data_IF_427740095084
#
_entry.id   IF_427740095084
#
_cell.length_a   1.000
_cell.length_b   1.000
_cell.length_c   1.000
_cell.angle_alpha   90.00
_cell.angle_beta   90.00
_cell.angle_gamma   90.00
#
_symmetry.space_group_name_H-M   'P 1'
#
loop_
_entity.id
_entity.type
_entity.pdbx_description
1 polymer ?
#
# COMPACT_ATOMS: atom_id res chain seq x y z
N UNK A 1 4.72 0.33 19.57
CA UNK A 1 4.92 1.89 19.23
C UNK A 1 4.30 2.74 21.25
N UNK A 2 3.51 2.15 21.31
CA UNK A 2 3.24 2.31 22.75
C UNK A 2 3.82 2.62 23.79
N UNK A 3 4.59 1.16 24.26
CA UNK A 3 6.08 1.51 24.95
C UNK A 3 7.09 2.37 24.42
N UNK A 4 7.69 2.70 23.13
CA UNK A 4 8.50 3.51 22.93
C UNK A 4 8.03 4.69 23.18
N UNK A 5 6.94 5.07 22.42
CA UNK A 5 6.70 6.82 22.84
C UNK A 5 6.52 6.83 24.27
N UNK A 6 6.48 6.00 25.11
CA UNK A 6 6.09 6.11 26.77
C UNK A 6 7.93 6.31 27.33
N UNK A 7 8.82 5.50 26.51
CA UNK A 7 10.16 5.61 27.25
C UNK A 7 11.06 7.44 26.84
N UNK A 8 10.59 7.28 25.84
CA UNK A 8 11.02 8.95 25.28
C UNK A 8 10.35 10.03 25.34
N UNK A 9 9.16 9.82 25.82
CA UNK A 9 8.28 11.11 26.74
C UNK A 9 8.50 11.29 27.63
N UNK A 10 9.80 10.48 28.64
CA UNK A 10 9.64 10.86 29.82
C UNK A 10 11.21 11.65 29.94
N UNK A 11 12.35 11.27 29.11
CA UNK A 11 13.76 11.39 29.03
C UNK A 11 14.04 12.70 28.44
N UNK A 12 12.82 13.40 27.54
CA UNK A 12 12.56 14.45 26.65
C UNK A 12 13.96 14.38 25.79
N UNK A 13 14.11 13.35 25.48
CA UNK A 13 15.28 12.78 24.63
C UNK A 13 15.75 13.74 23.26
N UNK A 14 16.73 13.26 22.34
CA UNK A 14 17.09 13.79 21.19
C UNK A 14 16.02 13.41 20.24
N UNK A 15 15.81 12.08 20.59
CA UNK A 15 14.85 11.06 19.67
C UNK A 15 13.26 11.61 19.66
N UNK A 16 12.98 12.59 20.81
CA UNK A 16 11.39 12.92 21.20
C UNK A 16 11.28 14.29 20.41
N UNK A 17 12.52 15.25 20.93
CA UNK A 17 12.24 16.39 20.04
C UNK A 17 12.98 16.60 18.23
N UNK A 18 13.32 15.63 17.87
CA UNK A 18 13.24 15.51 16.52
C UNK A 18 12.03 15.16 16.25
N UNK A 19 11.35 13.68 16.71
CA UNK A 19 9.58 13.50 16.49
C UNK A 19 8.76 14.85 16.94
N UNK A 20 9.06 15.63 17.55
CA UNK A 20 8.33 16.89 17.52
C UNK A 20 8.30 17.88 16.33
N UNK A 21 9.49 17.92 15.76
CA UNK A 21 10.05 18.73 14.96
C UNK A 21 9.45 17.94 13.41
N UNK A 22 9.48 16.63 13.91
CA UNK A 22 9.43 16.17 12.28
C UNK A 22 7.63 15.73 12.11
N UNK A 23 7.07 16.15 13.39
CA UNK A 23 5.44 16.31 13.05
C UNK A 23 4.47 17.44 14.07
N UNK A 24 4.47 18.17 13.12
CA UNK A 24 4.27 19.29 14.37
C UNK A 24 2.64 19.33 14.04
N UNK A 25 2.01 18.32 13.64
CA UNK A 25 0.32 17.81 13.61
C UNK A 25 0.02 17.22 14.42
N UNK A 26 1.28 16.46 15.34
CA UNK A 26 1.29 15.52 16.41
C UNK A 26 1.42 16.49 17.90
N UNK A 27 0.13 16.40 18.67
CA UNK A 27 0.19 17.29 19.93
C UNK A 27 1.76 15.91 21.20
N UNK A 28 1.89 16.67 21.71
CA UNK A 28 2.86 16.48 22.63
C UNK A 28 2.66 14.89 23.61
N UNK A 29 1.11 15.17 23.58
CA UNK A 29 0.92 13.83 24.59
C UNK A 29 0.12 13.00 23.72
N UNK A 30 0.30 12.88 22.53
CA UNK A 30 0.00 11.56 21.44
C UNK A 30 1.55 11.11 21.17
N UNK A 31 2.51 11.89 21.00
CA UNK A 31 3.99 11.33 21.23
C UNK A 31 4.34 10.34 22.37
N UNK A 32 3.87 11.31 23.72
CA UNK A 32 4.18 10.58 24.71
C UNK A 32 3.69 9.22 24.79
N UNK A 33 2.50 8.93 24.80
CA UNK A 33 1.27 8.01 24.75
C UNK A 33 1.92 6.77 23.09
N UNK A 34 2.91 7.08 22.59
CA UNK A 34 3.03 6.64 21.55
C UNK A 34 1.82 6.02 20.53
N UNK A 35 1.19 7.11 20.32
CA UNK A 35 0.05 6.86 19.49
C UNK A 35 0.55 7.55 17.79
N UNK A 36 0.87 6.58 17.44
CA UNK A 36 1.27 6.78 15.85
C UNK A 36 0.18 6.05 15.19
N UNK A 37 -0.08 6.53 14.20
CA UNK A 37 -0.30 5.90 12.93
C UNK A 37 0.14 5.22 11.64
N UNK A 38 -0.20 4.22 11.26
CA UNK A 38 0.69 3.53 9.95
C UNK A 38 1.89 4.02 9.51
N UNK A 39 0.75 5.13 8.70
CA UNK A 39 1.83 6.24 7.75
C UNK A 39 3.16 7.20 8.81
N UNK A 40 2.71 7.38 9.86
CA UNK A 40 3.74 7.93 10.62
C UNK A 40 5.20 6.74 10.96
N UNK A 41 4.83 5.95 11.75
CA UNK A 41 5.37 5.11 12.13
C UNK A 41 6.38 4.45 11.07
N UNK A 42 5.91 4.45 9.04
CA UNK A 42 6.83 4.12 8.48
C UNK A 42 8.00 5.49 8.10
N UNK A 43 7.15 6.43 8.60
CA UNK A 43 8.43 7.63 8.10
C UNK A 43 9.40 7.87 8.90
N UNK A 44 9.29 7.30 10.58
CA UNK A 44 9.83 7.38 11.15
C UNK A 44 11.16 6.07 10.99
N UNK A 45 10.69 4.93 10.66
CA UNK A 45 11.82 3.78 9.90
C UNK A 45 12.62 3.98 8.60
N UNK A 46 11.85 5.00 7.68
CA UNK A 46 12.77 5.29 6.77
C UNK A 46 13.55 6.53 6.83
N UNK A 47 13.89 6.82 8.16
CA UNK A 47 14.72 7.77 8.45
C UNK A 47 15.76 7.57 8.83
N UNK A 48 16.75 7.57 8.00
CA UNK A 48 18.34 6.94 8.40
C UNK A 48 19.26 7.76 9.82
N UNK A 49 18.40 9.34 9.86
CA UNK A 49 19.73 10.02 11.06
C UNK A 49 18.59 10.08 12.57
N UNK A 50 17.15 9.19 12.42
CA UNK A 50 16.78 9.04 13.53
C UNK A 50 16.93 7.90 14.22
N UNK A 51 17.57 6.81 13.97
CA UNK A 51 18.68 5.85 14.32
C UNK A 51 19.68 6.31 15.10
N UNK A 52 20.19 6.93 14.52
CA UNK A 52 21.50 7.79 14.94
C UNK A 52 21.66 8.32 16.35
N UNK A 53 20.19 8.99 16.35
CA UNK A 53 19.71 10.34 17.55
C UNK A 53 19.50 9.50 18.79
N UNK A 54 19.27 8.16 19.04
CA UNK A 54 18.46 7.78 19.60
C UNK A 54 19.69 7.10 20.42
N UNK A 55 19.52 7.27 22.37
CA UNK A 55 20.10 6.72 23.16
C UNK A 55 20.25 4.86 23.06
N UNK A 56 21.08 4.51 23.96
CA UNK A 56 20.99 3.01 24.03
C UNK A 56 19.88 2.38 24.24
N UNK A 57 18.99 2.86 25.29
CA UNK A 57 17.75 2.39 26.10
C UNK A 57 16.84 2.78 25.02
N UNK A 58 16.62 3.66 24.49
CA UNK A 58 16.03 4.18 22.88
C UNK A 58 16.25 3.04 21.96
N UNK A 59 17.37 2.95 21.72
CA UNK A 59 17.41 1.77 20.13
C UNK A 59 17.18 0.42 20.90
N UNK A 60 16.95 0.18 22.12
CA UNK A 60 16.84 -1.40 22.62
C UNK A 60 15.16 -1.85 22.06
N UNK A 61 14.43 -0.32 22.67
CA UNK A 61 12.88 -0.41 22.66
C UNK A 61 12.68 -0.21 20.88
N UNK A 62 13.51 0.28 20.43
CA UNK A 62 13.32 0.70 18.79
C UNK A 62 13.70 -0.71 17.53
N UNK A 63 14.79 -1.24 18.35
CA UNK A 63 15.21 -2.65 17.62
C UNK A 63 13.77 -3.78 18.00
N UNK A 64 13.31 -3.79 19.46
CA UNK A 64 12.21 -4.17 19.98
C UNK A 64 11.21 -4.09 19.21
N UNK A 65 10.80 -3.05 18.66
CA UNK A 65 9.66 -2.33 17.98
C UNK A 65 9.76 -3.04 16.38
N UNK A 66 11.26 -2.93 15.76
CA UNK A 66 11.76 -3.28 14.48
C UNK A 66 11.43 -4.39 14.06
N UNK A 67 11.96 -5.79 15.18
CA UNK A 67 11.65 -7.19 15.13
C UNK A 67 10.16 -7.47 15.46
N UNK A 68 9.68 -6.96 16.63
CA UNK A 68 7.81 -7.36 16.12
C UNK A 68 7.27 -6.75 15.46
N UNK A 69 7.51 -6.20 14.47
CA UNK A 69 7.32 -5.94 13.02
C UNK A 69 7.49 -6.48 12.32
N UNK A 70 9.21 -6.80 11.94
CA UNK A 70 9.31 -8.39 11.23
C UNK A 70 8.75 -9.29 11.56
N UNK A 71 8.46 -9.95 13.25
CA UNK A 71 7.46 -10.73 13.03
C UNK A 71 6.08 -11.13 12.49
N UNK A 72 5.89 -9.75 12.66
CA UNK A 72 4.18 -9.87 12.09
C UNK A 72 4.85 -9.92 10.49
N UNK A 73 5.83 -9.52 9.75
CA UNK A 73 5.97 -9.81 8.34
C UNK A 73 5.83 -10.97 7.97
N UNK A 74 6.02 -12.64 9.06
CA UNK A 74 5.95 -14.13 8.54
C UNK A 74 4.40 -14.16 8.81
N UNK A 75 3.56 -13.13 8.31
CA UNK A 75 2.21 -13.19 8.23
C UNK A 75 2.02 -11.25 7.92
N UNK A 76 2.07 -11.42 7.21
CA UNK A 76 1.99 -9.97 6.01
C UNK A 76 2.83 -9.33 6.04
N UNK A 77 3.21 -9.07 4.88
CA UNK A 77 4.16 -7.93 3.67
C UNK A 77 3.32 -6.34 4.30
N UNK A 78 3.73 -5.22 5.04
CA UNK A 78 3.39 -4.31 5.02
C UNK A 78 3.81 -3.07 3.96
N UNK A 79 3.66 -3.41 2.86
CA UNK A 79 3.73 -2.35 2.27
C UNK A 79 2.61 -1.90 1.36
N UNK A 80 1.96 -0.91 2.16
CA UNK A 80 1.03 0.03 1.52
C UNK A 80 1.62 1.00 0.79
N UNK A 81 2.02 0.96 -0.50
CA UNK A 81 1.76 2.10 -1.52
C UNK A 81 0.96 3.47 -1.65
N UNK A 82 1.81 4.64 -1.74
CA UNK A 82 0.69 5.78 -1.29
C UNK A 82 -0.71 5.99 -2.00
N UNK A 83 -1.86 5.80 -1.56
CA UNK A 83 -3.23 5.78 -2.12
C UNK A 83 -3.79 4.77 -2.58
N UNK A 84 -4.42 4.62 -0.77
CA UNK A 84 -5.44 3.94 -0.69
C UNK A 84 -5.69 1.85 -1.58
N UNK A 85 -4.32 1.45 -1.34
CA UNK A 85 -4.40 0.09 -2.55
C UNK A 85 -4.14 -0.60 -1.31
N UNK A 86 -4.97 -1.79 -1.82
CA UNK A 86 -4.95 -3.26 -1.31
C UNK A 86 -3.56 -3.69 -1.02
N UNK A 87 -3.18 -4.70 0.33
CA UNK A 87 -2.28 -5.63 0.69
C UNK A 87 -1.90 -6.34 -0.96
N UNK A 88 -0.56 -6.50 -1.52
CA UNK A 88 -0.19 -6.71 -2.47
C UNK A 88 0.49 -8.31 -2.17
N UNK A 89 0.01 -9.64 -2.48
CA UNK A 89 0.37 -10.97 -2.04
C UNK A 89 1.95 -10.92 -2.90
N UNK A 90 2.98 -12.03 -2.64
CA UNK A 90 4.25 -12.05 -3.14
C UNK A 90 3.86 -12.29 -4.99
N UNK A 91 2.98 -13.30 -5.01
CA UNK A 91 2.38 -13.83 -6.53
C UNK A 91 2.11 -12.51 -7.19
N UNK A 92 1.60 -11.06 -6.69
CA UNK A 92 1.09 -9.92 -6.72
C UNK A 92 2.35 -9.17 -7.60
N UNK A 93 3.68 -9.15 -7.20
CA UNK A 93 4.34 -8.53 -7.27
C UNK A 93 4.72 -8.66 -8.75
N UNK A 94 4.76 -10.06 -9.27
CA UNK A 94 4.94 -10.13 -10.66
C UNK A 94 4.39 -9.12 -11.30
N UNK A 95 3.27 -8.74 -11.43
CA UNK A 95 2.24 -8.05 -12.20
C UNK A 95 1.72 -6.84 -12.07
N UNK A 96 1.92 -6.71 -10.47
CA UNK A 96 1.65 -5.40 -10.02
C UNK A 96 2.62 -4.44 -9.28
N UNK A 97 4.16 -4.98 -10.06
CA UNK A 97 4.80 -4.72 -9.44
C UNK A 97 5.82 -2.95 -9.58
N UNK A 98 5.35 -2.79 -10.81
CA UNK A 98 5.23 -1.65 -11.57
C UNK A 98 4.26 -0.33 -10.41
N UNK A 99 3.51 -1.13 -9.71
CA UNK A 99 2.62 0.23 -8.85
C UNK A 99 3.67 0.28 -7.81
N UNK A 100 4.61 -0.16 -7.46
CA UNK A 100 5.76 0.05 -6.02
C UNK A 100 6.72 0.53 -6.65
N UNK A 101 7.00 1.44 -7.55
CA UNK A 101 7.95 2.14 -8.32
C UNK A 101 7.32 3.52 -8.12
N UNK A 102 7.93 4.20 -7.44
CA UNK A 102 7.80 5.50 -7.31
C UNK A 102 7.74 6.74 -8.55
N UNK A 103 6.99 5.93 -9.59
CA UNK A 103 6.85 6.76 -10.92
C UNK A 103 5.85 7.90 -11.11
N UNK A 104 6.51 8.89 -11.23
CA UNK A 104 5.51 10.05 -11.15
C UNK A 104 4.85 10.05 -12.85
N UNK A 105 3.50 9.65 -12.56
CA UNK A 105 2.26 9.78 -13.50
C UNK A 105 2.08 10.61 -14.79
N UNK A 106 2.10 11.73 -13.83
CA UNK A 106 2.05 12.84 -14.79
C UNK A 106 2.69 13.24 -15.67
N UNK A 107 4.45 12.55 -15.78
CA UNK A 107 5.26 13.32 -16.99
C UNK A 107 4.90 11.54 -17.69
N UNK A 108 4.58 10.63 -17.24
CA UNK A 108 4.37 9.23 -17.94
C UNK A 108 3.52 9.51 -19.85
N UNK A 109 4.03 8.77 -20.65
CA UNK A 109 3.34 8.95 -21.78
C UNK A 109 1.69 8.48 -21.56
N UNK A 110 0.49 8.94 -21.81
CA UNK A 110 -0.21 8.83 -21.89
C UNK A 110 -1.25 7.16 -22.04
N UNK A 111 -0.70 6.52 -22.68
CA UNK A 111 -0.63 4.78 -23.15
C UNK A 111 -0.16 4.14 -21.44
N UNK A 112 0.28 4.60 -20.95
CA UNK A 112 1.42 3.76 -20.04
C UNK A 112 0.27 4.44 -18.24
N UNK A 113 0.18 5.62 -18.71
CA UNK A 113 -1.08 6.29 -17.13
C UNK A 113 -2.04 5.53 -17.36
N UNK A 114 -2.40 5.35 -18.51
CA UNK A 114 -3.89 4.22 -18.60
C UNK A 114 -3.86 2.86 -17.89
N UNK A 115 -2.52 1.81 -18.57
CA UNK A 115 -1.99 0.85 -18.23
C UNK A 115 -1.88 0.83 -16.53
N UNK A 116 -0.99 1.83 -15.67
CA UNK A 116 -1.05 1.97 -14.11
C UNK A 116 -2.43 2.00 -13.74
N UNK A 117 -3.35 2.60 -14.37
CA UNK A 117 -5.03 3.07 -13.84
C UNK A 117 -5.61 1.84 -13.69
N UNK A 118 -5.55 1.13 -14.77
CA UNK A 118 -5.92 -0.36 -14.72
C UNK A 118 -5.53 -0.91 -14.34
N UNK A 119 -4.20 -1.13 -13.73
CA UNK A 119 -3.65 -2.09 -12.67
C UNK A 119 -4.01 -1.99 -11.50
N UNK A 120 -3.79 -0.62 -10.83
CA UNK A 120 -4.67 -0.04 -9.63
C UNK A 120 -5.99 -0.75 -9.47
N UNK A 121 -7.23 -0.54 -10.42
CA UNK A 121 -8.58 -1.12 -10.18
C UNK A 121 -8.35 -2.38 -10.39
N UNK A 122 -7.74 -3.69 -11.21
CA UNK A 122 -7.63 -4.45 -10.92
C UNK A 122 -7.22 -4.86 -9.46
N UNK A 123 -5.87 -4.12 -9.05
CA UNK A 123 -5.45 -4.96 -7.65
C UNK A 123 -6.50 -4.73 -6.61
N UNK A 124 -7.74 -3.56 -6.89
CA UNK A 124 -8.80 -3.34 -5.92
C UNK A 124 -9.61 -3.75 -5.85
N UNK A 125 -9.95 -4.71 -7.09
CA UNK A 125 -10.52 -6.06 -7.49
C UNK A 125 -10.56 -7.22 -7.10
N UNK A 126 -9.32 -7.52 -7.20
CA UNK A 126 -8.36 -8.48 -6.25
C UNK A 126 -8.36 -8.52 -5.14
N UNK A 127 -7.35 -7.89 -4.32
CA UNK A 127 -7.19 -7.48 -2.71
C UNK A 127 -8.08 -6.53 -2.01
N UNK A 128 -8.76 -5.71 -2.56
CA UNK A 128 -9.82 -4.83 -1.78
C UNK A 128 -10.73 -5.66 -1.32
N UNK A 129 -11.26 -4.55 -0.19
CA UNK A 129 -12.83 -5.06 0.34
C UNK A 129 -14.18 -4.91 -0.49
N UNK A 130 -14.98 -5.71 0.21
CA UNK A 130 -16.15 -5.45 -0.88
C UNK A 130 -16.74 -4.40 -1.56
N UNK A 131 -16.88 -3.16 -0.80
CA UNK A 131 -16.82 -1.98 -1.38
C UNK A 131 -15.72 -1.40 -1.96
N UNK A 132 -14.29 -1.92 -1.77
CA UNK A 132 -13.52 -1.50 -2.99
C UNK A 132 -13.71 -1.79 -4.18
N UNK A 133 -14.17 -3.40 -4.74
CA UNK A 133 -13.92 -4.21 -5.40
C UNK A 133 -14.99 -4.06 -6.32
N UNK A 134 -16.37 -3.07 -5.23
CA UNK A 134 -17.74 -2.69 -6.27
C UNK A 134 -17.37 -1.63 -7.09
N UNK A 135 -17.03 -0.62 -6.39
CA UNK A 135 -16.30 0.79 -6.86
C UNK A 135 -15.30 0.64 -7.95
N UNK A 136 -14.55 -0.22 -7.93
CA UNK A 136 -12.98 -0.64 -8.74
C UNK A 136 -13.79 -1.37 -10.27
N UNK A 137 -14.44 -2.13 -9.87
CA UNK A 137 -15.32 -2.93 -10.78
C UNK A 137 -16.39 -1.96 -11.86
N UNK A 138 -17.32 -0.66 -10.97
CA UNK A 138 -17.95 0.25 -11.38
C UNK A 138 -16.72 0.83 -12.37
N UNK A 139 -15.95 1.53 -12.01
CA UNK A 139 -14.68 2.19 -12.77
C UNK A 139 -14.29 1.81 -13.93
N UNK A 140 -14.23 0.69 -13.83
CA UNK A 140 -13.11 -0.38 -14.89
C UNK A 140 -14.35 -0.23 -16.20
N UNK A 141 -15.55 -0.36 -15.81
CA UNK A 141 -16.71 -1.38 -16.46
C UNK A 141 -17.28 0.69 -17.17
N UNK A 142 -17.22 1.75 -16.85
CA UNK A 142 -17.73 2.73 -16.97
C UNK A 142 -16.89 3.74 -17.81
N UNK A 143 -15.30 3.06 -17.90
CA UNK A 143 -14.22 3.52 -18.33
C UNK A 143 -13.60 3.00 -19.32
N UNK A 144 -14.39 1.60 -19.64
CA UNK A 144 -13.86 0.82 -20.38
C UNK A 144 -13.42 1.48 -21.74
N UNK A 145 -14.45 2.62 -22.62
CA UNK A 145 -13.99 3.05 -23.79
C UNK A 145 -12.49 3.85 -23.72
N UNK A 146 -12.37 4.67 -22.80
CA UNK A 146 -11.25 5.36 -22.60
C UNK A 146 -10.10 4.38 -22.30
N UNK A 147 -10.23 3.69 -21.69
CA UNK A 147 -8.95 2.06 -21.57
C UNK A 147 -8.49 1.67 -22.99
N UNK A 148 -9.80 1.30 -23.65
CA UNK A 148 -9.61 0.80 -24.81
C UNK A 148 -9.32 -0.91 -24.87
N UNK A 149 -10.00 -1.70 -25.89
CA UNK A 149 -10.45 -3.37 -25.06
C UNK A 149 -8.54 -3.81 -25.60
N UNK A 150 -7.90 -3.68 -26.02
CA UNK A 150 -6.96 -4.18 -26.30
C UNK A 150 -5.50 -4.03 -24.60
N UNK A 151 -5.50 -2.37 -24.26
CA UNK A 151 -4.94 -2.45 -22.60
C UNK A 151 -5.95 -3.24 -21.52
N UNK A 152 -7.20 -3.31 -21.59
CA UNK A 152 -7.52 -4.35 -20.58
C UNK A 152 -7.99 -5.37 -20.98
N UNK A 153 -7.74 -6.14 -22.10
CA UNK A 153 -7.07 -7.62 -22.35
C UNK A 153 -5.75 -7.91 -21.93
N UNK A 154 -4.93 -6.96 -22.42
CA UNK A 154 -3.48 -7.00 -21.53
C UNK A 154 -2.74 -7.06 -20.77
N UNK A 155 -3.68 -6.89 -19.46
CA UNK A 155 -4.20 -6.80 -18.71
C UNK A 155 -4.36 -7.84 -17.35
N UNK A 156 -6.08 -7.81 -17.83
CA UNK A 156 -6.48 -9.11 -16.98
C UNK A 156 -6.14 -10.45 -17.68
N UNK A 157 -6.01 -10.80 -18.97
CA UNK A 157 -5.35 -12.00 -19.66
C UNK A 157 -4.44 -12.89 -18.40
N UNK A 158 -3.57 -12.33 -18.10
CA UNK A 158 -2.21 -12.63 -17.46
C UNK A 158 -2.48 -12.97 -16.20
N UNK A 159 -3.49 -12.28 -15.82
CA UNK A 159 -3.92 -12.50 -14.01
C UNK A 159 -5.17 -13.89 -14.20
N UNK A 160 -5.93 -13.89 -15.39
CA UNK A 160 -6.77 -15.14 -15.47
C UNK A 160 -6.09 -16.35 -15.39
N UNK A 161 -5.03 -16.47 -16.24
CA UNK A 161 -4.26 -17.59 -16.69
C UNK A 161 -3.75 -18.25 -15.35
N UNK A 162 -3.01 -17.21 -13.96
CA UNK A 162 -2.16 -17.59 -13.26
C UNK A 162 -3.04 -18.32 -12.57
N UNK A 163 -1.67 -19.84 -12.32
CA UNK A 163 -2.57 -20.78 -11.30
C UNK A 163 -2.82 -20.24 -9.68
N UNK A 164 -1.97 -19.68 -9.32
CA UNK A 164 -1.96 -19.10 -8.05
C UNK A 164 -3.31 -18.50 -7.23
N UNK A 165 -4.46 -18.39 -8.21
CA UNK A 165 -5.50 -17.12 -7.77
C UNK A 165 -6.04 -18.52 -7.14
N UNK A 166 -6.69 -17.84 -6.09
CA UNK A 166 -8.00 -18.67 -4.99
C UNK A 166 -9.33 -18.70 -5.57
N UNK A 167 -9.80 -19.32 -5.76
CA UNK A 167 -11.28 -19.74 -6.39
C UNK A 167 -11.99 -18.67 -6.15
N UNK A 168 -12.43 -17.95 -5.10
CA UNK A 168 -12.54 -16.39 -4.89
C UNK A 168 -12.22 -15.20 -5.92
N UNK A 169 -10.98 -15.08 -6.05
CA UNK A 169 -10.28 -14.49 -6.64
C UNK A 169 -10.88 -14.59 -8.49
N UNK A 170 -10.19 -15.81 -8.70
CA UNK A 170 -10.58 -16.26 -10.25
C UNK A 170 -12.61 -16.14 -10.45
N UNK A 171 -13.64 -16.40 -9.33
CA UNK A 171 -14.88 -16.02 -9.91
C UNK A 171 -14.60 -14.50 -9.82
N UNK A 172 -14.10 -13.62 -9.21
CA UNK A 172 -13.98 -12.36 -9.58
C UNK A 172 -13.32 -11.72 -10.75
N UNK A 173 -12.84 -12.38 -11.26
CA UNK A 173 -12.08 -12.01 -12.26
C UNK A 173 -12.90 -12.27 -13.28
N UNK A 174 -13.16 -13.60 -13.36
CA UNK A 174 -14.36 -13.75 -14.29
C UNK A 174 -15.31 -13.42 -14.22
N UNK A 175 -16.25 -12.33 -13.26
CA UNK A 175 -17.44 -11.80 -13.16
C UNK A 175 -16.53 -10.80 -14.15
N UNK A 176 -15.48 -10.03 -13.47
CA UNK A 176 -15.09 -8.65 -14.48
C UNK A 176 -14.66 -9.43 -16.32
N UNK A 177 -14.61 -10.30 -16.61
CA UNK A 177 -14.34 -10.21 -17.91
C UNK A 177 -15.81 -10.91 -18.64
N UNK A 178 -16.36 -11.26 -17.77
CA UNK A 178 -17.54 -11.37 -18.41
C UNK A 178 -18.95 -10.28 -18.21
N UNK A 179 -18.06 -9.18 -17.46
CA UNK A 179 -18.80 -7.92 -17.39
C UNK A 179 -19.59 -7.22 -18.89
N UNK A 180 -20.59 -6.42 -18.68
CA UNK A 180 -20.95 -5.58 -19.96
C UNK A 180 -19.62 -4.68 -20.86
N UNK A 181 -18.80 -4.78 -20.03
CA UNK A 181 -17.65 -3.57 -21.09
C UNK A 181 -17.93 -4.87 -22.54
N UNK A 182 -17.35 -5.98 -22.20
CA UNK A 182 -17.42 -6.46 -23.52
C UNK A 182 -18.09 -6.13 -24.91
N UNK A 183 -19.47 -6.22 -24.42
CA UNK A 183 -20.50 -5.89 -25.04
C UNK A 183 -20.23 -4.33 -25.79
N UNK A 184 -19.35 -3.27 -24.79
CA UNK A 184 -19.12 -1.76 -25.39
C UNK A 184 -18.43 -1.85 -26.00
N UNK A 185 -17.40 -2.90 -26.36
CA UNK A 185 -16.22 -2.76 -26.88
C UNK A 185 -16.34 -4.06 -28.26
N UNK A 186 -17.20 -4.49 -28.47
CA UNK A 186 -17.35 -5.08 -29.52
C UNK A 186 -18.70 -3.67 -30.73
#
# INVERSE_FOLDING_TARGET
MKTFGKTMGKTNSAGFLHLVGKFPKLNEAKLKEGVFVGPQIRQVFRDPDFEKILSELEKSAWNSFKWIDERSTTKHFTDQPMGNLPFLKQEDIQYFGKLLEDIDEDVLPPEEQKELKIMRLLLKIKNGTPPMRKSSLRQITDKAREFGASSLFNQILPLLMSPALEDQERHLLVKVWKSKWIYILS
#
